data_IF_865246937712
#
_entry.id   IF_865246937712
#
_cell.length_a   1.000
_cell.length_b   1.000
_cell.length_c   1.000
_cell.angle_alpha   90.00
_cell.angle_beta   90.00
_cell.angle_gamma   90.00
#
_symmetry.space_group_name_H-M   'P 1'
#
loop_
_entity.id
_entity.type
_entity.pdbx_description
1 polymer ?
#
# COMPACT_ATOMS: atom_id res chain seq x y z
N UNK A 1 -12.86 -20.73 39.52
CA UNK A 1 -12.95 -19.66 38.51
C UNK A 1 -11.91 -18.49 38.81
N UNK A 2 -10.83 -17.98 38.30
CA UNK A 2 -10.01 -16.94 38.86
C UNK A 2 -11.09 -15.90 39.47
N UNK A 3 -10.62 -14.64 40.60
CA UNK A 3 -11.38 -13.69 40.27
C UNK A 3 -10.61 -12.56 39.46
N UNK A 4 -11.57 -12.00 38.95
CA UNK A 4 -11.00 -11.42 37.79
C UNK A 4 -10.53 -9.96 38.60
N UNK A 5 -8.99 -9.40 38.49
CA UNK A 5 -8.81 -8.29 38.96
C UNK A 5 -9.55 -6.92 38.82
N UNK A 6 -9.49 -5.47 39.67
CA UNK A 6 -10.09 -4.43 38.95
C UNK A 6 -9.55 -4.08 38.28
N UNK A 7 -9.84 -3.42 37.04
CA UNK A 7 -9.04 -2.79 35.69
C UNK A 7 -8.22 -1.76 36.58
N UNK A 8 -8.95 -1.12 37.32
CA UNK A 8 -7.60 -0.02 37.94
C UNK A 8 -6.71 -0.83 38.20
N UNK A 9 -6.77 -1.80 39.17
CA UNK A 9 -5.59 -2.24 39.57
C UNK A 9 -4.78 -3.13 38.65
N UNK A 10 -5.32 -3.54 37.44
CA UNK A 10 -4.78 -4.11 36.46
C UNK A 10 -3.89 -2.95 35.71
N UNK A 11 -4.10 -2.02 36.03
CA UNK A 11 -3.85 -0.65 35.45
C UNK A 11 -2.79 -0.19 36.10
N UNK A 12 -3.05 -0.69 37.27
CA UNK A 12 -1.97 0.08 38.49
C UNK A 12 -2.28 1.66 38.68
N UNK A 13 -3.58 2.40 38.45
CA UNK A 13 -3.94 3.42 38.22
C UNK A 13 -5.21 3.63 39.84
N UNK A 14 -5.79 4.74 40.60
CA UNK A 14 -6.59 5.34 41.32
C UNK A 14 -8.03 5.14 40.22
N UNK A 15 -9.03 5.09 40.63
CA UNK A 15 -10.08 5.29 40.40
C UNK A 15 -10.15 7.04 39.87
N UNK A 16 -9.83 7.80 40.54
CA UNK A 16 -9.87 9.27 39.91
C UNK A 16 -8.78 9.09 38.90
N UNK A 17 -8.44 8.64 38.28
CA UNK A 17 -7.42 8.70 37.03
C UNK A 17 -7.74 9.42 35.75
N UNK A 18 -7.26 10.29 35.31
CA UNK A 18 -7.91 11.49 33.95
C UNK A 18 -7.48 10.58 32.86
N UNK A 19 -8.30 10.06 32.03
CA UNK A 19 -8.11 9.70 30.30
C UNK A 19 -6.41 9.78 29.93
N UNK A 20 -5.81 10.88 30.19
CA UNK A 20 -4.36 11.13 29.72
C UNK A 20 -3.38 9.89 31.06
N UNK A 21 -3.75 9.34 32.12
CA UNK A 21 -2.94 8.86 33.21
C UNK A 21 -3.12 7.22 32.52
N UNK A 22 -4.35 6.76 32.51
CA UNK A 22 -5.52 5.62 31.77
C UNK A 22 -4.23 5.35 30.73
N UNK A 23 -4.19 6.18 29.41
CA UNK A 23 -3.52 5.73 28.25
C UNK A 23 -1.62 6.27 28.62
N UNK A 24 -1.71 6.55 29.40
CA UNK A 24 0.03 6.65 29.87
C UNK A 24 0.35 5.00 30.54
N UNK A 25 -0.39 5.09 31.56
CA UNK A 25 -0.57 3.53 32.42
C UNK A 25 -0.41 2.33 31.57
N UNK A 26 -1.76 2.35 30.10
CA UNK A 26 -1.15 1.63 28.96
C UNK A 26 -0.48 1.27 28.78
N UNK A 27 -0.10 2.06 27.99
CA UNK A 27 1.58 2.23 26.95
C UNK A 27 2.67 1.64 28.02
N UNK A 28 2.67 1.97 29.06
CA UNK A 28 3.73 1.32 29.95
C UNK A 28 3.62 0.13 29.99
N UNK A 29 2.55 -0.39 30.12
CA UNK A 29 2.26 -2.00 30.85
C UNK A 29 2.00 -3.13 29.53
N UNK A 30 1.37 -1.87 28.28
CA UNK A 30 1.04 -3.11 26.86
C UNK A 30 3.42 -3.13 26.39
N UNK A 31 4.19 -2.20 26.00
CA UNK A 31 5.32 -2.44 25.94
C UNK A 31 5.98 -3.34 27.08
N UNK A 32 5.46 -3.53 28.21
CA UNK A 32 6.04 -4.06 29.08
C UNK A 32 6.23 -5.73 29.02
N UNK A 33 4.39 -5.63 28.71
CA UNK A 33 4.09 -7.54 28.40
C UNK A 33 3.81 -7.95 26.63
N UNK A 34 4.73 -6.85 25.82
CA UNK A 34 4.45 -7.20 24.28
C UNK A 34 5.22 -8.22 24.14
N UNK A 35 3.97 -9.27 23.35
CA UNK A 35 4.20 -10.95 22.94
C UNK A 35 5.83 -10.66 22.04
N UNK A 36 6.21 -9.59 21.48
CA UNK A 36 7.74 -9.26 20.43
C UNK A 36 9.04 -9.67 21.66
N UNK A 37 8.37 -8.70 22.72
CA UNK A 37 9.76 -8.64 23.77
C UNK A 37 9.78 -9.57 24.81
N UNK A 38 8.66 -10.53 25.42
CA UNK A 38 8.05 -11.77 25.65
C UNK A 38 7.76 -13.17 24.98
N UNK A 39 8.74 -13.62 23.84
CA UNK A 39 8.42 -14.59 23.19
C UNK A 39 8.21 -15.83 24.07
N UNK A 40 7.02 -16.24 24.17
CA UNK A 40 7.09 -17.62 24.79
C UNK A 40 6.72 -17.76 26.12
N UNK A 41 6.41 -16.22 26.85
CA UNK A 41 6.00 -16.44 28.41
C UNK A 41 4.79 -15.97 28.53
N UNK A 42 4.23 -17.23 28.44
CA UNK A 42 2.62 -17.30 29.02
C UNK A 42 1.57 -16.56 29.91
N UNK A 43 2.68 -15.75 31.11
CA UNK A 43 2.39 -15.17 32.06
C UNK A 43 1.95 -13.49 31.77
N UNK A 44 3.38 -13.59 30.67
CA UNK A 44 3.17 -12.27 30.05
C UNK A 44 1.92 -11.82 29.31
N UNK A 45 1.59 -13.01 27.92
CA UNK A 45 0.69 -12.73 27.39
C UNK A 45 -1.03 -12.52 28.24
N UNK A 46 -1.19 -13.35 29.19
CA UNK A 46 -2.04 -13.53 30.23
C UNK A 46 -2.72 -11.75 30.79
N UNK A 47 -1.33 -11.27 30.99
CA UNK A 47 -1.52 -9.64 32.04
C UNK A 47 -1.54 -8.94 30.53
N UNK A 48 -1.15 -9.32 29.49
CA UNK A 48 -1.29 -8.51 27.86
C UNK A 48 -2.65 -8.36 27.69
N UNK A 49 -3.35 -9.75 27.90
CA UNK A 49 -5.36 -9.36 27.29
C UNK A 49 -5.51 -8.48 28.37
N UNK A 50 -5.51 -8.99 29.47
CA UNK A 50 -5.46 -8.28 31.18
C UNK A 50 -5.79 -6.67 30.97
N UNK A 51 -4.07 -6.12 30.08
CA UNK A 51 -4.38 -4.85 30.00
C UNK A 51 -4.75 -4.03 29.23
N UNK A 52 -5.04 -4.74 27.98
CA UNK A 52 -6.17 -4.69 26.99
C UNK A 52 -7.49 -4.61 27.16
N UNK A 53 -7.90 -5.69 28.05
CA UNK A 53 -9.45 -5.23 28.63
C UNK A 53 -9.19 -4.06 29.33
N UNK A 54 -8.79 -4.25 30.58
CA UNK A 54 -9.17 -2.94 31.33
C UNK A 54 -8.86 -1.40 30.57
N UNK A 55 -8.02 -1.18 29.57
CA UNK A 55 -8.37 -0.20 28.28
C UNK A 55 -9.39 0.06 27.82
N UNK A 56 -9.63 -1.22 27.13
CA UNK A 56 -10.90 -0.76 26.75
C UNK A 56 -12.05 -0.58 26.78
N UNK A 57 -12.04 -0.88 28.41
CA UNK A 57 -13.54 -0.41 29.37
C UNK A 57 -13.08 0.89 29.46
N UNK A 58 -11.69 1.31 30.41
CA UNK A 58 -11.46 2.51 30.86
C UNK A 58 -11.39 3.81 29.91
N UNK A 59 -10.83 3.45 28.85
CA UNK A 59 -10.53 4.56 28.32
C UNK A 59 -12.10 5.37 27.27
N UNK A 60 -13.17 4.69 27.70
CA UNK A 60 -14.40 4.57 27.20
C UNK A 60 -15.28 5.31 27.60
N UNK A 61 -15.27 6.75 27.66
CA UNK A 61 -16.14 7.57 29.00
C UNK A 61 -17.29 6.50 29.57
N UNK A 62 -18.13 5.73 28.66
CA UNK A 62 -19.74 5.30 28.79
C UNK A 62 -19.50 4.25 29.35
N UNK A 63 -18.46 3.41 28.80
CA UNK A 63 -17.79 1.53 29.77
C UNK A 63 -17.39 1.86 30.73
N UNK A 64 -16.39 3.11 31.09
CA UNK A 64 -15.62 3.32 32.40
C UNK A 64 -17.35 3.74 33.32
N UNK A 65 -18.18 5.03 33.12
CA UNK A 65 -19.21 4.87 34.05
C UNK A 65 -19.85 3.17 34.49
N UNK A 66 -20.10 2.80 33.23
CA UNK A 66 -21.37 1.29 33.41
C UNK A 66 -20.28 0.66 34.64
N UNK A 67 -19.22 0.22 34.67
CA UNK A 67 -18.08 -0.10 35.21
C UNK A 67 -17.93 0.59 36.40
N UNK A 68 -17.76 1.54 36.85
CA UNK A 68 -17.68 2.65 38.08
C UNK A 68 -19.16 2.02 38.48
N UNK A 69 -20.47 2.00 37.99
CA UNK A 69 -21.67 2.20 39.19
C UNK A 69 -22.19 0.19 39.02
N UNK A 70 -21.44 -0.31 38.36
CA UNK A 70 -22.17 -1.44 38.01
C UNK A 70 -21.12 -3.13 38.13
N UNK A 71 -19.52 -2.58 38.02
CA UNK A 71 -18.29 -3.34 38.25
C UNK A 71 -17.87 -3.97 36.94
N UNK A 72 -17.67 -4.99 36.40
CA UNK A 72 -17.53 -6.36 35.87
C UNK A 72 -19.33 -6.25 34.92
N UNK A 73 -20.23 -7.03 35.68
CA UNK A 73 -21.55 -6.74 35.41
C UNK A 73 -21.81 -5.60 34.69
N UNK A 74 -21.75 -4.41 34.45
CA UNK A 74 -21.78 -3.79 33.69
C UNK A 74 -21.16 -3.60 32.50
N UNK A 75 -20.26 -4.14 32.32
CA UNK A 75 -19.14 -4.21 30.90
C UNK A 75 -19.31 -5.72 30.17
N UNK A 76 -20.19 -6.85 30.94
CA UNK A 76 -20.14 -8.21 30.62
C UNK A 76 -21.43 -7.92 29.34
N UNK A 77 -21.35 -8.48 28.35
CA UNK A 77 -21.99 -8.41 27.21
C UNK A 77 -23.15 -9.40 27.63
N UNK A 78 -23.35 -10.02 27.81
CA UNK A 78 -24.04 -11.26 28.49
C UNK A 78 -25.26 -10.99 29.88
N UNK A 79 -24.56 -9.64 30.66
CA UNK A 79 -25.66 -9.34 31.96
C UNK A 79 -26.96 -8.23 31.44
N UNK A 80 -27.10 -8.09 30.38
CA UNK A 80 -28.29 -7.07 29.67
C UNK A 80 -29.72 -8.87 28.79
N UNK A 81 -28.83 -9.78 28.50
CA UNK A 81 -30.30 -10.64 28.21
C UNK A 81 -31.27 -11.61 28.92
N UNK A 82 -30.83 -11.15 30.50
CA UNK A 82 -32.10 -11.71 31.37
C UNK A 82 -33.82 -10.96 31.53
N UNK A 83 -33.16 -9.90 31.51
CA UNK A 83 -34.92 -8.61 31.79
C UNK A 83 -35.75 -8.65 30.28
N UNK A 84 -37.23 -9.43 30.82
CA UNK A 84 -38.22 -9.29 29.93
C UNK A 84 -38.51 -7.26 29.32
N UNK A 85 -37.77 -6.31 28.89
CA UNK A 85 -38.25 -4.85 28.69
C UNK A 85 -36.93 -3.92 27.69
N UNK A 86 -35.96 -4.55 27.67
CA UNK A 86 -35.25 -3.43 26.91
C UNK A 86 -34.29 -4.23 25.35
N UNK A 87 -34.86 -4.16 24.46
CA UNK A 87 -34.86 -4.81 23.10
C UNK A 87 -33.60 -4.18 22.84
N UNK A 88 -31.98 -4.71 22.59
CA UNK A 88 -30.38 -4.42 21.88
C UNK A 88 -29.85 -5.67 21.94
N UNK A 89 -30.25 -6.71 21.09
CA UNK A 89 -29.52 -7.53 21.26
C UNK A 89 -28.98 -7.76 20.12
N UNK A 90 -27.53 -7.45 20.14
CA UNK A 90 -26.95 -8.07 18.27
C UNK A 90 -25.62 -9.16 18.62
N UNK A 91 -26.00 -9.60 18.32
CA UNK A 91 -24.88 -10.97 18.96
C UNK A 91 -23.51 -11.30 18.73
N UNK A 92 -22.60 -11.52 19.42
CA UNK A 92 -21.47 -11.90 19.08
C UNK A 92 -21.04 -13.05 19.92
N UNK A 93 -21.92 -14.08 20.11
CA UNK A 93 -21.10 -15.52 19.94
C UNK A 93 -20.67 -16.25 19.01
N UNK A 94 -19.83 -16.76 18.96
CA UNK A 94 -18.94 -17.87 18.31
C UNK A 94 -18.03 -17.61 17.72
N UNK A 95 -16.69 -17.37 18.33
CA UNK A 95 -15.25 -17.83 17.48
C UNK A 95 -14.60 -18.16 18.57
N UNK A 96 -14.99 -19.68 18.47
CA UNK A 96 -14.13 -20.81 19.17
C UNK A 96 -13.48 -21.80 18.33
N UNK A 97 -12.65 -21.57 17.60
CA UNK A 97 -11.79 -22.96 16.76
C UNK A 97 -10.87 -22.56 15.65
N UNK A 98 -9.29 -22.66 16.04
CA UNK A 98 -8.48 -22.90 14.84
C UNK A 98 -8.21 -21.93 13.65
N UNK A 99 -6.73 -21.76 13.87
CA UNK A 99 -6.04 -21.43 12.96
C UNK A 99 -5.57 -20.20 12.66
N UNK A 100 -4.24 -19.24 13.27
CA UNK A 100 -3.51 -18.01 13.12
C UNK A 100 -4.11 -17.28 11.86
N UNK A 101 -4.95 -16.27 12.24
CA UNK A 101 -5.33 -15.22 11.53
C UNK A 101 -4.50 -14.11 12.23
N UNK A 102 -3.74 -13.12 11.65
CA UNK A 102 -3.07 -11.97 12.47
C UNK A 102 -4.19 -10.87 12.93
N UNK A 103 -3.82 -10.96 14.00
CA UNK A 103 -5.16 -9.58 14.75
C UNK A 103 -5.04 -8.05 14.77
N UNK A 104 -4.02 -8.19 13.98
CA UNK A 104 -3.78 -6.85 13.67
C UNK A 104 -4.39 -6.15 12.23
N UNK A 105 -4.84 -6.80 11.45
CA UNK A 105 -5.66 -6.41 10.32
C UNK A 105 -6.92 -6.48 10.31
N UNK A 106 -7.87 -7.40 11.35
CA UNK A 106 -8.66 -7.04 11.76
C UNK A 106 -9.50 -6.32 12.53
N UNK A 107 -8.54 -5.55 13.56
CA UNK A 107 -8.89 -4.85 14.47
C UNK A 107 -8.28 -3.53 13.48
N UNK A 108 -7.52 -3.03 12.66
CA UNK A 108 -7.74 -1.81 11.85
C UNK A 108 -8.64 -1.69 11.31
N UNK A 109 -9.15 -2.51 10.63
CA UNK A 109 -10.90 -2.49 9.88
C UNK A 109 -11.87 -2.18 10.35
N UNK A 110 -11.95 -2.62 11.63
CA UNK A 110 -13.34 -2.39 12.58
C UNK A 110 -13.00 -0.96 13.61
N UNK A 111 -12.00 -0.93 13.60
CA UNK A 111 -11.64 0.60 14.68
C UNK A 111 -10.93 1.68 14.19
N UNK A 112 -10.60 1.49 12.79
CA UNK A 112 -9.98 2.64 12.15
C UNK A 112 -10.92 3.16 10.95
N UNK A 113 -12.39 2.89 10.71
CA UNK A 113 -12.83 3.47 9.94
C UNK A 113 -14.13 3.80 10.82
N UNK A 114 -14.31 4.91 11.93
CA UNK A 114 -15.45 5.99 11.95
C UNK A 114 -16.58 5.06 12.68
N UNK A 115 -16.51 4.73 14.42
CA UNK A 115 -17.18 4.51 15.26
C UNK A 115 -18.32 5.57 15.14
N UNK A 116 -19.10 6.31 14.02
CA UNK A 116 -19.68 7.04 14.16
C UNK A 116 -21.26 6.87 13.63
N UNK A 117 -21.54 5.32 13.57
CA UNK A 117 -22.91 5.48 12.73
C UNK A 117 -23.72 3.63 12.56
N UNK A 118 -23.46 3.15 13.85
CA UNK A 118 -24.40 1.90 13.77
C UNK A 118 -25.65 2.41 14.03
N UNK A 119 -26.75 3.02 13.23
CA UNK A 119 -27.99 3.24 13.92
C UNK A 119 -28.69 3.51 12.20
N UNK A 120 -28.71 2.87 11.42
CA UNK A 120 -28.92 3.14 10.00
C UNK A 120 -28.71 2.13 9.01
N UNK A 121 -29.64 1.60 8.64
CA UNK A 121 -29.60 0.77 7.47
C UNK A 121 -29.63 1.94 6.62
N UNK A 122 -28.37 2.62 5.93
CA UNK A 122 -28.73 3.64 5.00
C UNK A 122 -29.67 3.32 3.77
N UNK A 123 -30.69 3.72 4.05
CA UNK A 123 -31.59 3.25 2.67
C UNK A 123 -30.99 3.79 1.25
N UNK A 124 -30.10 2.64 0.65
CA UNK A 124 -29.52 3.14 -0.68
C UNK A 124 -30.27 3.70 -1.71
N UNK A 125 -30.97 4.70 -1.83
CA UNK A 125 -32.02 5.17 -2.67
C UNK A 125 -31.08 5.25 -4.03
N UNK A 126 -31.59 3.91 -4.95
CA UNK A 126 -31.24 3.86 -5.87
C UNK A 126 -31.36 5.05 -7.35
N UNK A 127 -32.08 5.89 -6.46
CA UNK A 127 -31.93 6.81 -7.70
C UNK A 127 -30.43 8.14 -7.20
N UNK A 128 -30.26 7.67 -5.86
CA UNK A 128 -28.90 8.70 -5.36
C UNK A 128 -27.79 8.55 -6.53
N UNK A 129 -27.00 9.64 -6.49
CA UNK A 129 -25.94 9.97 -7.17
C UNK A 129 -25.02 8.68 -6.58
N UNK A 130 -24.48 8.41 -8.08
CA UNK A 130 -22.97 7.54 -7.62
C UNK A 130 -21.84 7.57 -8.78
N UNK A 131 -20.57 7.73 -7.80
CA UNK A 131 -19.38 7.50 -8.62
C UNK A 131 -19.28 6.70 -9.47
N UNK A 132 -18.39 6.88 -11.06
CA UNK A 132 -18.14 6.00 -12.07
C UNK A 132 -17.05 5.24 -11.56
N UNK A 133 -16.95 3.66 -12.06
CA UNK A 133 -16.07 2.77 -12.12
C UNK A 133 -14.32 3.48 -12.29
N UNK A 134 -13.89 3.17 -11.44
CA UNK A 134 -12.48 3.78 -11.96
C UNK A 134 -11.67 2.62 -13.17
N UNK A 135 -10.69 3.44 -13.60
CA UNK A 135 -10.14 2.55 -14.62
C UNK A 135 -8.69 2.22 -14.40
N UNK A 136 -8.25 1.37 -14.85
CA UNK A 136 -6.92 1.14 -14.86
C UNK A 136 -6.04 0.81 -16.21
N UNK A 137 -4.89 1.39 -16.44
CA UNK A 137 -4.17 1.39 -17.18
C UNK A 137 -2.38 1.41 -17.21
N UNK A 138 -1.96 0.53 -17.71
CA UNK A 138 -0.65 0.02 -17.92
C UNK A 138 0.44 1.25 -18.66
N UNK A 139 0.97 1.43 -18.52
CA UNK A 139 2.15 2.61 -18.63
C UNK A 139 4.02 1.80 -18.64
N UNK A 140 4.36 1.26 -19.59
CA UNK A 140 5.73 0.86 -19.29
C UNK A 140 6.70 2.08 -19.99
N UNK A 141 7.99 2.25 -19.03
CA UNK A 141 8.64 3.38 -19.09
C UNK A 141 10.06 2.68 -19.21
N UNK A 142 11.19 3.27 -20.14
CA UNK A 142 12.45 3.05 -19.86
C UNK A 142 13.20 4.04 -18.70
N UNK A 143 14.14 3.33 -18.13
CA UNK A 143 15.21 4.02 -17.15
C UNK A 143 15.26 5.13 -17.02
N UNK A 144 15.32 5.84 -18.25
CA UNK A 144 15.90 7.42 -18.49
C UNK A 144 14.91 8.18 -18.63
N UNK A 145 13.53 7.95 -19.30
CA UNK A 145 11.97 8.01 -19.06
C UNK A 145 11.88 8.12 -17.49
N UNK A 146 12.05 7.40 -16.97
CA UNK A 146 11.18 7.21 -15.23
C UNK A 146 12.44 8.38 -14.17
N UNK A 147 13.63 8.51 -14.99
CA UNK A 147 14.48 9.15 -14.24
C UNK A 147 14.61 10.56 -14.09
N UNK A 148 13.92 10.78 -15.46
CA UNK A 148 14.14 12.87 -16.07
C UNK A 148 12.49 12.72 -16.03
N UNK A 149 11.64 11.93 -16.11
CA UNK A 149 10.19 12.10 -16.19
C UNK A 149 9.91 12.54 -17.97
N UNK A 150 8.08 12.09 -17.93
CA UNK A 150 8.29 12.09 -19.53
C UNK A 150 6.17 12.36 -19.60
N UNK A 151 6.02 12.53 -21.11
CA UNK A 151 4.65 12.78 -20.91
C UNK A 151 4.00 11.83 -22.05
N UNK A 152 3.60 10.28 -21.21
CA UNK A 152 3.15 9.03 -22.55
C UNK A 152 1.32 9.64 -22.52
N UNK A 153 0.72 8.97 -23.92
CA UNK A 153 -0.23 9.23 -24.35
C UNK A 153 -0.68 7.66 -24.43
N UNK A 154 -1.61 7.58 -23.09
CA UNK A 154 -3.08 6.35 -23.13
C UNK A 154 -3.94 6.53 -23.17
N UNK A 155 -4.45 5.18 -24.20
CA UNK A 155 -5.35 5.28 -25.21
C UNK A 155 -6.41 3.94 -24.08
N UNK A 156 -7.86 4.02 -23.66
CA UNK A 156 -8.50 3.67 -22.91
C UNK A 156 -9.44 4.03 -23.42
N UNK A 157 -11.02 2.66 -23.14
CA UNK A 157 -12.02 2.83 -23.72
C UNK A 157 -12.88 3.02 -22.08
N UNK A 158 -13.54 3.86 -22.21
CA UNK A 158 -14.50 4.62 -20.89
C UNK A 158 -16.00 4.31 -21.15
N UNK A 159 -16.93 4.18 -20.31
CA UNK A 159 -18.04 4.12 -20.22
C UNK A 159 -18.34 6.17 -20.42
N UNK A 160 -18.79 6.45 -21.15
CA UNK A 160 -19.20 8.22 -21.25
C UNK A 160 -20.63 8.71 -20.94
N UNK A 161 -20.99 10.05 -20.36
CA UNK A 161 -22.78 10.41 -20.63
C UNK A 161 -23.10 10.29 -21.96
N UNK A 162 -24.29 9.49 -22.33
CA UNK A 162 -24.71 9.90 -23.66
C UNK A 162 -24.78 10.80 -24.28
N UNK A 163 -24.38 11.56 -25.16
CA UNK A 163 -24.84 12.65 -25.74
C UNK A 163 -25.60 13.03 -26.19
N UNK A 164 -26.31 12.41 -26.81
CA UNK A 164 -27.60 12.50 -27.35
C UNK A 164 -28.72 12.51 -26.39
N UNK A 165 -29.00 12.03 -25.30
CA UNK A 165 -29.88 11.89 -24.05
C UNK A 165 -29.13 12.53 -22.73
N UNK A 166 -28.11 12.96 -22.52
CA UNK A 166 -27.53 13.54 -21.13
C UNK A 166 -27.35 12.75 -20.44
N UNK A 167 -27.73 11.37 -20.44
CA UNK A 167 -27.69 10.57 -18.84
C UNK A 167 -28.90 10.14 -18.86
N UNK A 168 -30.18 10.75 -19.14
CA UNK A 168 -30.93 10.06 -18.53
C UNK A 168 -32.00 9.17 -19.08
N UNK A 169 -31.31 8.40 -20.61
CA UNK A 169 -31.69 7.04 -21.23
C UNK A 169 -33.13 7.37 -22.02
N UNK A 170 -33.55 8.37 -21.96
CA UNK A 170 -34.90 8.65 -23.03
C UNK A 170 -34.26 9.12 -24.30
N UNK A 171 -35.42 8.71 -25.35
CA UNK A 171 -35.19 9.73 -26.78
C UNK A 171 -35.18 11.30 -26.44
N UNK A 172 -34.74 11.69 -27.24
CA UNK A 172 -34.98 13.38 -27.25
C UNK A 172 -36.25 13.91 -26.85
N UNK A 173 -36.02 14.74 -26.34
CA UNK A 173 -38.10 15.09 -25.89
C UNK A 173 -38.80 14.79 -24.84
N UNK A 174 -38.44 13.47 -24.58
CA UNK A 174 -39.13 12.46 -23.84
C UNK A 174 -37.87 12.48 -22.49
N UNK A 175 -38.57 12.36 -21.06
CA UNK A 175 -38.20 12.45 -19.81
C UNK A 175 -38.69 10.72 -19.39
N UNK A 176 -37.69 10.11 -18.46
CA UNK A 176 -37.85 9.27 -17.67
C UNK A 176 -39.34 9.31 -16.03
N UNK A 177 -40.30 8.29 -16.63
CA UNK A 177 -41.58 8.69 -15.94
C UNK A 177 -41.26 7.89 -14.24
N UNK A 178 -41.95 8.75 -13.45
CA UNK A 178 -41.57 7.60 -11.78
C UNK A 178 -42.46 6.26 -12.50
N UNK A 179 -42.04 5.57 -11.69
CA UNK A 179 -43.02 4.07 -11.24
C UNK A 179 -43.68 3.71 -10.76
N UNK A 180 -44.93 3.51 -11.50
CA UNK A 180 -46.33 3.54 -10.75
C UNK A 180 -45.83 2.83 -9.72
N UNK A 181 -45.76 1.69 -9.48
CA UNK A 181 -45.32 0.26 -8.59
C UNK A 181 -45.29 0.54 -7.38
N UNK A 182 -43.22 0.62 -7.73
CA UNK A 182 -43.00 1.72 -6.66
C UNK A 182 -42.77 2.79 -6.05
N UNK A 183 -43.53 4.23 -6.88
CA UNK A 183 -43.85 5.43 -6.63
C UNK A 183 -42.32 5.76 -6.47
N UNK A 184 -41.45 5.55 -7.39
CA UNK A 184 -40.26 5.86 -7.29
C UNK A 184 -38.99 5.41 -6.58
N UNK A 185 -39.41 4.35 -5.86
CA UNK A 185 -38.51 4.07 -4.24
C UNK A 185 -37.58 3.18 -5.19
N UNK A 186 -38.13 2.37 -6.18
CA UNK A 186 -36.89 1.23 -6.90
C UNK A 186 -37.31 -0.22 -6.42
N UNK A 187 -38.00 -0.07 -4.44
CA UNK A 187 -37.88 -1.26 -4.33
C UNK A 187 -39.57 -1.49 -3.69
N UNK A 188 -39.95 -2.75 -3.50
CA UNK A 188 -41.34 -3.46 -3.08
C UNK A 188 -40.96 -3.96 -1.95
N UNK A 189 -42.30 -3.66 -0.74
CA UNK A 189 -42.01 -4.39 0.21
C UNK A 189 -42.66 -5.58 0.30
N UNK A 190 -42.25 -6.64 0.43
CA UNK A 190 -43.06 -7.78 0.72
C UNK A 190 -43.00 -8.36 2.26
N UNK A 191 -44.49 -8.95 2.51
CA UNK A 191 -44.43 -9.46 4.20
C UNK A 191 -44.16 -10.99 4.01
N UNK A 192 -43.75 -11.77 4.77
CA UNK A 192 -43.65 -12.81 4.63
C UNK A 192 -44.45 -13.41 6.35
N UNK A 193 -45.32 -14.28 6.38
CA UNK A 193 -45.63 -14.62 7.79
C UNK A 193 -44.94 -16.03 7.34
N UNK A 194 -44.15 -15.83 8.83
CA UNK A 194 -43.10 -16.81 9.11
C UNK A 194 -43.86 -17.32 10.60
N UNK A 195 -43.40 -18.63 10.78
CA UNK A 195 -43.96 -19.07 12.34
C UNK A 195 -43.51 -18.60 13.35
N UNK A 196 -42.16 -17.30 13.50
CA UNK A 196 -41.77 -16.68 14.55
C UNK A 196 -41.94 -15.63 13.92
N UNK A 197 -43.19 -15.01 13.59
CA UNK A 197 -43.58 -13.78 12.97
C UNK A 197 -43.94 -12.66 11.68
N UNK A 198 -44.03 -11.62 11.62
CA UNK A 198 -44.13 -11.01 10.12
C UNK A 198 -42.54 -10.59 9.59
N UNK A 199 -41.93 -11.29 9.08
CA UNK A 199 -40.71 -10.63 8.36
C UNK A 199 -40.98 -9.81 6.88
N UNK A 200 -40.78 -9.17 7.01
CA UNK A 200 -40.27 -7.63 6.09
C UNK A 200 -39.27 -7.59 5.25
N UNK A 201 -39.31 -8.17 3.75
CA UNK A 201 -38.13 -8.30 3.15
C UNK A 201 -38.50 -7.08 1.56
N UNK A 202 -37.49 -6.42 1.75
CA UNK A 202 -36.94 -5.25 0.52
C UNK A 202 -36.36 -5.88 -0.92
N UNK A 203 -37.51 -6.04 -2.23
CA UNK A 203 -36.97 -6.53 -3.26
C UNK A 203 -36.98 -5.42 -4.11
N UNK A 204 -35.96 -5.33 -4.76
CA UNK A 204 -35.96 -4.73 -6.00
C UNK A 204 -37.39 -4.75 -6.85
N UNK A 205 -37.77 -3.76 -7.38
CA UNK A 205 -39.28 -3.49 -7.77
C UNK A 205 -38.91 -4.36 -9.15
N UNK A 206 -39.91 -5.05 -9.91
CA UNK A 206 -39.68 -6.21 -10.71
C UNK A 206 -40.37 -5.39 -11.66
N UNK A 207 -41.10 -4.33 -11.92
CA UNK A 207 -41.51 -3.46 -12.95
C UNK A 207 -40.56 -2.32 -13.69
N UNK A 208 -39.33 -1.62 -12.81
CA UNK A 208 -38.76 -0.73 -12.75
C UNK A 208 -37.32 -1.53 -12.69
N UNK A 209 -36.83 -2.62 -12.03
CA UNK A 209 -35.83 -3.18 -11.89
C UNK A 209 -35.14 -2.39 -11.02
N UNK A 210 -35.73 -1.95 -10.29
CA UNK A 210 -35.21 -1.26 -9.15
C UNK A 210 -34.68 0.10 -9.48
N UNK A 211 -34.90 1.11 -10.09
CA UNK A 211 -34.77 2.24 -11.13
C UNK A 211 -35.47 3.02 -10.29
N UNK A 212 -36.68 2.92 -10.07
CA UNK A 212 -37.82 3.79 -9.65
C UNK A 212 -37.99 5.00 -10.64
N UNK A 213 -37.75 4.55 -12.11
CA UNK A 213 -38.61 5.11 -12.90
C UNK A 213 -38.17 4.15 -14.38
N UNK A 214 -39.14 4.50 -15.03
CA UNK A 214 -39.77 3.55 -16.61
C UNK A 214 -39.35 4.76 -17.71
N UNK A 215 -38.07 3.88 -18.77
CA UNK A 215 -38.21 4.62 -20.17
C UNK A 215 -38.91 4.03 -21.07
N UNK A 216 -40.00 4.84 -21.10
CA UNK A 216 -40.99 4.42 -22.30
C UNK A 216 -40.58 4.84 -23.61
N UNK A 217 -39.64 5.45 -23.87
CA UNK A 217 -39.14 5.50 -25.39
C UNK A 217 -37.36 5.62 -24.84
N UNK A 218 -36.67 4.57 -25.38
CA UNK A 218 -35.26 4.72 -25.12
C UNK A 218 -34.74 5.31 -26.17
N UNK A 219 -33.50 5.82 -25.62
CA UNK A 219 -32.63 6.64 -26.47
C UNK A 219 -32.07 5.43 -28.01
N UNK A 220 -32.12 5.68 -28.75
CA UNK A 220 -31.29 5.43 -29.96
C UNK A 220 -30.10 4.71 -29.74
N UNK A 221 -29.00 5.81 -29.04
CA UNK A 221 -27.78 5.61 -29.31
C UNK A 221 -27.65 4.65 -28.15
N UNK A 222 -27.78 5.05 -26.84
CA UNK A 222 -27.44 4.30 -25.72
C UNK A 222 -28.35 2.81 -25.14
N UNK A 223 -29.61 3.00 -25.66
CA UNK A 223 -30.56 1.87 -25.31
C UNK A 223 -30.97 1.87 -24.08
N UNK A 224 -31.45 3.13 -23.60
CA UNK A 224 -31.82 3.19 -22.13
C UNK A 224 -30.62 3.08 -20.95
N UNK A 225 -29.53 2.84 -21.29
CA UNK A 225 -27.81 2.64 -20.65
C UNK A 225 -27.81 4.49 -19.59
N UNK A 226 -28.35 5.23 -20.45
CA UNK A 226 -27.87 6.35 -20.69
C UNK A 226 -26.10 7.03 -20.88
N UNK A 227 -25.57 6.15 -20.97
CA UNK A 227 -24.15 5.17 -21.07
C UNK A 227 -23.82 5.04 -22.37
N UNK A 228 -22.48 5.63 -23.02
CA UNK A 228 -21.97 5.10 -24.33
C UNK A 228 -20.70 4.65 -23.87
N UNK A 229 -20.05 3.93 -24.46
CA UNK A 229 -18.34 3.05 -24.34
C UNK A 229 -17.70 4.35 -25.95
N UNK A 230 -16.76 5.34 -25.59
CA UNK A 230 -15.82 5.86 -26.21
C UNK A 230 -14.51 5.56 -25.44
N UNK A 231 -13.53 5.52 -26.76
CA UNK A 231 -11.89 5.42 -27.07
C UNK A 231 -11.64 6.62 -26.55
N UNK A 232 -10.97 7.18 -25.50
CA UNK A 232 -10.28 8.00 -25.17
C UNK A 232 -8.72 8.45 -25.10
N UNK A 233 -8.11 9.11 -25.63
CA UNK A 233 -6.42 9.25 -25.37
C UNK A 233 -6.37 9.96 -24.31
N UNK A 234 -5.65 9.84 -23.56
CA UNK A 234 -5.57 10.90 -22.37
C UNK A 234 -3.68 11.14 -22.60
N UNK A 235 -3.43 12.27 -22.71
CA UNK A 235 -1.52 12.83 -21.86
C UNK A 235 -1.52 12.59 -20.40
N UNK A 236 -0.86 11.53 -19.97
CA UNK A 236 -0.31 11.62 -18.35
C UNK A 236 1.20 11.92 -18.31
N UNK A 237 0.96 13.28 -17.37
CA UNK A 237 2.22 13.37 -17.26
C UNK A 237 3.24 12.25 -15.91
N UNK A 238 3.90 12.12 -16.40
CA UNK A 238 5.02 11.41 -15.50
C UNK A 238 6.62 12.09 -15.05
N UNK A 239 5.88 12.22 -13.53
CA UNK A 239 7.12 12.69 -12.93
C UNK A 239 8.61 12.14 -12.74
N UNK A 240 9.43 13.05 -12.90
CA UNK A 240 10.94 12.84 -12.39
C UNK A 240 11.40 11.81 -11.61
N UNK A 241 12.12 11.15 -11.61
CA UNK A 241 11.87 10.29 -10.36
C UNK A 241 11.31 9.12 -9.82
N UNK A 242 9.76 8.93 -11.21
CA UNK A 242 8.76 8.05 -10.69
C UNK A 242 9.97 5.94 -10.34
N UNK A 243 9.41 5.85 -9.15
CA UNK A 243 9.64 3.93 -8.89
C UNK A 243 8.62 3.12 -10.05
N UNK A 244 9.19 1.96 -9.89
CA UNK A 244 8.64 0.69 -10.34
C UNK A 244 7.36 0.61 -9.47
N UNK A 245 6.35 -0.07 -9.97
CA UNK A 245 5.16 -0.45 -9.30
C UNK A 245 4.26 0.78 -8.66
N UNK A 246 4.48 2.40 -8.84
CA UNK A 246 4.11 3.09 -8.76
C UNK A 246 2.72 3.66 -9.38
N UNK A 247 1.83 4.24 -9.04
CA UNK A 247 0.15 4.57 -9.14
C UNK A 247 0.25 5.60 -9.35
N UNK A 248 -0.22 6.48 -10.62
CA UNK A 248 -0.83 7.67 -11.26
C UNK A 248 -2.24 7.63 -11.40
N UNK A 249 -3.02 8.73 -10.19
CA UNK A 249 -4.31 9.14 -10.58
C UNK A 249 -4.97 10.05 -11.33
N UNK A 250 -5.49 10.09 -12.64
CA UNK A 250 -5.72 10.84 -13.24
C UNK A 250 -7.70 11.05 -12.40
N UNK A 251 -7.73 12.17 -11.70
CA UNK A 251 -8.94 12.02 -11.09
C UNK A 251 -10.03 12.99 -11.93
N UNK A 252 -11.35 12.24 -12.11
CA UNK A 252 -12.44 12.06 -12.78
C UNK A 252 -12.21 11.72 -14.10
N UNK A 253 -11.36 11.00 -14.67
CA UNK A 253 -10.87 10.93 -16.39
C UNK A 253 -11.14 9.32 -16.33
N UNK A 254 -12.38 8.55 -15.20
CA UNK A 254 -12.54 6.95 -15.62
C UNK A 254 -13.95 7.63 -15.96
N UNK A 255 -15.27 6.14 -15.64
CA UNK A 255 -16.16 5.85 -16.31
C UNK A 255 -17.16 7.27 -15.53
N UNK A 256 -17.93 7.46 -16.51
CA UNK A 256 -19.08 8.08 -16.11
C UNK A 256 -20.03 7.93 -14.89
N UNK A 257 -20.30 8.80 -14.01
CA UNK A 257 -21.01 8.29 -12.84
C UNK A 257 -22.52 7.86 -13.26
N UNK A 258 -23.84 7.71 -12.36
CA UNK A 258 -24.85 7.20 -12.55
C UNK A 258 -25.84 8.08 -11.51
N UNK A 259 -26.84 8.39 -12.26
CA UNK A 259 -27.96 9.75 -11.55
C UNK A 259 -26.98 10.86 -10.88
N UNK A 260 -26.22 11.58 -12.59
CA UNK A 260 -25.58 12.91 -11.99
C UNK A 260 -24.36 12.43 -10.70
N UNK A 261 -24.11 11.34 -10.58
CA UNK A 261 -22.93 11.72 -9.46
C UNK A 261 -21.28 11.73 -10.50
N UNK A 262 -20.12 11.84 -10.00
CA UNK A 262 -19.22 12.26 -10.64
C UNK A 262 -18.28 10.88 -11.35
N UNK A 263 -17.68 11.22 -11.79
CA UNK A 263 -16.88 10.36 -13.07
C UNK A 263 -15.90 9.76 -11.64
N UNK A 264 -15.36 8.24 -12.48
CA UNK A 264 -14.19 7.71 -11.44
C UNK A 264 -12.98 8.04 -12.23
N UNK A 265 -12.09 7.57 -11.37
CA UNK A 265 -10.66 8.18 -11.53
C UNK A 265 -9.71 6.78 -12.71
N UNK A 266 -8.90 7.45 -13.25
CA UNK A 266 -7.65 6.87 -14.29
C UNK A 266 -6.72 6.62 -13.04
N UNK A 267 -6.50 5.42 -13.35
CA UNK A 267 -5.46 4.65 -12.20
C UNK A 267 -4.33 4.09 -13.19
N UNK A 268 -3.16 4.76 -12.95
CA UNK A 268 -2.08 4.34 -13.83
C UNK A 268 -1.17 3.68 -13.18
N UNK A 269 -0.79 2.50 -13.68
CA UNK A 269 0.33 1.37 -13.42
C UNK A 269 1.31 1.88 -14.00
N UNK A 270 2.47 2.59 -13.42
CA UNK A 270 3.96 2.08 -13.95
C UNK A 270 4.54 1.24 -13.93
N UNK A 271 5.17 0.45 -14.89
CA UNK A 271 6.07 -0.49 -14.78
C UNK A 271 7.65 0.23 -15.38
N UNK A 272 8.76 0.03 -14.99
CA UNK A 272 9.98 0.53 -15.33
C UNK A 272 10.75 -0.58 -15.89
N UNK A 273 11.47 -0.23 -17.16
CA UNK A 273 12.14 -1.26 -17.83
C UNK A 273 13.54 -1.70 -17.05
N UNK A 274 14.07 -2.64 -16.55
CA UNK A 274 15.63 -2.69 -16.38
C UNK A 274 16.53 -2.43 -17.57
N UNK A 275 17.40 -1.21 -16.77
CA UNK A 275 18.60 -0.94 -17.91
C UNK A 275 19.78 -1.76 -17.62
N UNK A 276 19.91 -2.57 -18.80
CA UNK A 276 21.36 -3.33 -19.14
C UNK A 276 22.61 -2.33 -18.34
N UNK A 277 22.99 -1.10 -18.04
CA UNK A 277 24.22 -0.11 -17.56
C UNK A 277 23.69 0.32 -16.02
N UNK A 278 22.73 0.69 -15.74
CA UNK A 278 22.41 1.54 -14.55
C UNK A 278 21.43 0.58 -13.28
N UNK A 279 21.67 0.17 -12.52
CA UNK A 279 21.04 -0.74 -11.27
C UNK A 279 20.72 0.40 -10.71
N UNK A 280 18.89 0.32 -10.59
CA UNK A 280 18.63 1.51 -9.42
C UNK A 280 17.95 1.02 -8.20
N UNK A 281 18.49 1.78 -7.15
CA UNK A 281 18.17 1.97 -5.71
C UNK A 281 17.78 2.85 -5.35
N UNK A 282 16.47 2.95 -5.00
CA UNK A 282 15.88 4.25 -4.58
C UNK A 282 16.07 5.05 -5.54
N UNK A 283 16.63 6.27 -5.21
CA UNK A 283 17.23 7.10 -5.98
C UNK A 283 18.60 7.22 -6.10
N UNK A 284 19.28 6.36 -5.59
CA UNK A 284 20.97 5.74 -6.05
C UNK A 284 20.90 5.19 -7.35
N UNK A 285 21.66 5.25 -8.07
CA UNK A 285 21.88 4.46 -9.09
C UNK A 285 23.54 4.46 -9.24
N UNK A 286 23.71 2.64 -9.98
CA UNK A 286 25.02 2.21 -9.64
C UNK A 286 24.94 1.43 -11.03
N UNK A 287 26.41 1.69 -11.49
CA UNK A 287 27.25 1.09 -12.79
C UNK A 287 27.95 0.86 -12.14
N UNK A 288 28.42 -0.43 -13.26
CA UNK A 288 29.29 -1.02 -12.98
C UNK A 288 30.55 -0.89 -14.59
N UNK A 289 31.59 -0.59 -14.03
CA UNK A 289 32.47 0.11 -15.28
C UNK A 289 33.90 -0.93 -15.21
N UNK A 290 33.84 -1.55 -16.97
CA UNK A 290 35.02 -2.44 -16.88
C UNK A 290 36.50 -1.75 -16.98
N UNK A 291 37.26 -1.99 -15.98
CA UNK A 291 39.09 -0.76 -16.55
C UNK A 291 39.81 -1.78 -16.79
N UNK A 292 40.91 -2.19 -17.32
CA UNK A 292 42.14 -2.50 -17.38
C UNK A 292 43.26 -2.84 -16.39
N UNK A 293 43.52 -3.48 -16.23
CA UNK A 293 44.49 -4.04 -15.01
C UNK A 293 45.54 -3.01 -14.96
N UNK A 294 46.49 -2.43 -16.17
CA UNK A 294 47.02 -1.43 -16.43
C UNK A 294 46.50 0.00 -15.28
N UNK A 295 45.39 0.25 -16.00
CA UNK A 295 44.08 1.49 -15.26
C UNK A 295 44.32 0.86 -14.03
N UNK A 296 43.80 0.30 -13.34
CA UNK A 296 43.46 -0.24 -12.01
C UNK A 296 44.52 -0.03 -11.28
N UNK A 297 45.86 -0.50 -11.73
CA UNK A 297 47.63 -0.41 -11.01
C UNK A 297 48.39 1.20 -11.22
N UNK A 298 48.04 1.98 -12.02
CA UNK A 298 48.66 2.82 -12.86
C UNK A 298 47.81 4.85 -12.32
N UNK A 299 46.28 3.81 -11.89
CA UNK A 299 45.43 4.99 -12.23
C UNK A 299 45.70 5.78 -13.49
N UNK A 300 43.75 6.07 -13.71
CA UNK A 300 43.49 6.66 -14.66
C UNK A 300 42.33 7.55 -14.85
N UNK A 301 41.77 8.22 -16.16
CA UNK A 301 40.80 9.23 -16.25
C UNK A 301 40.06 8.24 -17.11
N UNK A 302 38.22 8.12 -16.66
CA UNK A 302 37.71 7.27 -17.02
C UNK A 302 36.11 7.85 -17.33
N UNK A 303 35.81 7.72 -18.78
CA UNK A 303 34.22 8.35 -18.76
C UNK A 303 33.34 7.26 -18.41
N UNK A 304 32.45 8.02 -17.54
CA UNK A 304 31.72 7.38 -16.81
C UNK A 304 30.37 7.52 -17.16
N UNK A 305 29.05 6.45 -18.04
CA UNK A 305 28.39 7.22 -18.20
C UNK A 305 27.51 7.82 -16.98
N UNK A 306 26.35 8.44 -16.57
CA UNK A 306 25.57 9.36 -15.88
C UNK A 306 24.13 9.24 -16.46
N UNK A 307 23.41 9.35 -16.09
CA UNK A 307 21.63 9.72 -15.76
C UNK A 307 21.61 10.47 -16.96
N UNK A 308 22.09 11.69 -16.35
CA UNK A 308 22.64 12.85 -17.65
C UNK A 308 23.27 13.38 -18.48
N UNK A 309 24.81 12.21 -18.69
CA UNK A 309 25.45 12.15 -19.45
C UNK A 309 26.50 11.41 -19.00
N UNK A 310 28.08 12.02 -19.72
CA UNK A 310 28.83 11.30 -19.67
C UNK A 310 30.06 12.16 -18.15
N UNK A 311 30.31 12.10 -17.64
CA UNK A 311 31.39 12.17 -16.39
C UNK A 311 32.51 11.88 -16.02
N UNK A 312 33.88 12.71 -16.57
CA UNK A 312 35.51 12.01 -16.07
C UNK A 312 34.95 11.83 -14.74
N UNK A 313 35.69 10.58 -14.46
CA UNK A 313 36.22 9.80 -12.81
C UNK A 313 37.80 9.47 -13.29
N UNK A 314 38.11 9.96 -11.83
CA UNK A 314 39.62 9.73 -11.73
C UNK A 314 39.79 8.23 -11.06
N UNK A 315 40.13 6.88 -11.34
CA UNK A 315 40.81 6.39 -11.12
C UNK A 315 41.92 6.32 -9.74
N UNK A 316 42.75 6.20 -8.27
CA UNK A 316 43.51 6.25 -7.77
C UNK A 316 44.77 5.05 -8.18
N UNK A 317 45.85 5.24 -8.16
CA UNK A 317 46.82 3.94 -8.47
C UNK A 317 46.35 2.97 -7.43
N UNK A 318 46.50 1.65 -7.99
CA UNK A 318 46.32 0.78 -6.55
C UNK A 318 44.36 0.54 -6.54
N UNK A 319 43.85 1.14 -7.43
CA UNK A 319 42.68 0.90 -7.16
C UNK A 319 41.93 -0.91 -7.11
N UNK A 320 41.38 -1.24 -6.49
CA UNK A 320 40.91 -3.01 -6.27
C UNK A 320 39.56 -2.95 -7.37
N UNK A 321 39.13 -4.05 -7.65
CA UNK A 321 38.69 -4.22 -8.17
C UNK A 321 36.91 -4.58 -6.91
N UNK A 322 36.31 -4.25 -7.59
CA UNK A 322 34.66 -3.56 -6.66
C UNK A 322 34.80 -2.78 -6.06
N UNK A 323 35.65 -2.04 -5.96
CA UNK A 323 36.04 -0.17 -5.40
C UNK A 323 34.55 0.33 -6.08
N UNK A 324 33.75 0.90 -5.43
CA UNK A 324 32.60 1.92 -5.16
C UNK A 324 33.39 3.08 -5.13
N UNK A 325 33.39 3.97 -6.27
CA UNK A 325 33.28 6.11 -6.03
C UNK A 325 32.03 6.34 -6.46
N UNK A 326 31.68 7.51 -5.34
CA UNK A 326 30.35 8.27 -5.21
C UNK A 326 30.41 9.08 -6.07
N UNK A 327 29.49 9.44 -6.78
CA UNK A 327 29.22 10.38 -7.37
C UNK A 327 28.47 11.29 -6.73
N UNK A 328 28.22 12.30 -6.15
CA UNK A 328 27.54 13.42 -5.75
C UNK A 328 26.40 14.23 -6.77
N UNK A 329 25.06 13.86 -6.11
CA UNK A 329 24.31 14.75 -6.59
C UNK A 329 24.06 13.98 -8.53
N UNK A 330 24.64 12.86 -8.55
CA UNK A 330 24.31 12.13 -10.12
C UNK A 330 23.58 10.96 -10.26
N UNK A 331 22.53 11.18 -9.33
CA UNK A 331 21.45 10.03 -9.09
C UNK A 331 20.30 10.25 -9.86
N UNK A 332 18.96 10.07 -9.82
CA UNK A 332 17.70 10.06 -9.52
C UNK A 332 17.38 11.23 -9.23
N UNK A 333 16.33 12.28 -9.35
CA UNK A 333 15.41 13.30 -8.53
C UNK A 333 14.80 12.73 -7.80
N UNK A 334 14.49 13.61 -6.36
CA UNK A 334 13.59 12.75 -5.67
C UNK A 334 11.92 13.79 -6.10
N UNK A 335 10.75 12.70 -6.02
CA UNK A 335 9.92 12.53 -6.38
C UNK A 335 9.19 13.57 -5.65
N UNK A 336 8.90 14.34 -4.73
CA UNK A 336 8.49 15.04 -3.98
C UNK A 336 9.06 16.59 -2.91
N UNK A 337 10.36 16.60 -3.74
CA UNK A 337 11.56 17.02 -3.25
C UNK A 337 12.69 17.72 -4.10
N UNK A 338 13.32 18.67 -3.35
CA UNK A 338 14.81 19.55 -3.91
C UNK A 338 15.66 18.68 -3.51
N UNK A 339 16.32 18.29 -4.68
CA UNK A 339 17.60 17.34 -4.71
C UNK A 339 17.50 16.29 -5.57
N UNK A 340 18.77 15.12 -5.29
CA UNK A 340 18.88 14.02 -6.51
C UNK A 340 19.69 13.05 -4.84
N UNK A 341 19.50 11.60 -5.61
CA UNK A 341 20.60 10.79 -5.00
C UNK A 341 21.93 10.94 -5.37
N UNK A 342 23.07 9.81 -5.10
CA UNK A 342 23.81 9.51 -5.99
C UNK A 342 24.09 8.89 -6.81
N UNK A 343 25.22 8.88 -7.66
CA UNK A 343 25.72 7.60 -8.18
C UNK A 343 26.91 6.53 -7.71
N UNK A 344 26.68 5.68 -8.17
CA UNK A 344 28.07 4.98 -7.38
C UNK A 344 28.51 3.72 -9.08
N UNK A 345 30.05 4.36 -9.00
CA UNK A 345 30.34 3.74 -9.93
C UNK A 345 31.17 2.35 -9.00
N UNK A 346 30.77 0.97 -9.20
CA UNK A 346 31.20 0.30 -9.39
C UNK A 346 32.14 -0.38 -10.29
N UNK A 347 34.12 -0.49 -10.00
CA UNK A 347 34.85 -0.36 -10.93
C UNK A 347 35.19 -2.12 -11.14
N UNK A 348 35.28 -2.71 -11.99
CA UNK A 348 35.39 -4.07 -12.30
C UNK A 348 37.20 -4.13 -13.07
N UNK A 349 38.00 -4.91 -12.53
CA UNK A 349 39.50 -5.23 -13.31
C UNK A 349 38.75 -6.17 -14.43
N UNK A 350 39.02 -5.98 -15.37
CA UNK A 350 39.28 -6.60 -16.49
C UNK A 350 40.60 -7.62 -17.05
N UNK A 351 40.18 -9.08 -16.88
CA UNK A 351 41.65 -9.50 -17.05
C UNK A 351 41.65 -10.14 -18.48
N UNK A 352 42.53 -9.76 -19.64
CA UNK A 352 42.44 -10.00 -20.90
C UNK A 352 42.61 -11.53 -20.64
N UNK A 353 41.52 -12.24 -21.76
CA UNK A 353 41.37 -13.43 -22.04
C UNK A 353 42.74 -14.22 -22.90
N UNK A 354 42.75 -13.34 -24.02
CA UNK A 354 44.04 -13.63 -25.28
C UNK A 354 45.02 -12.74 -25.63
N UNK A 355 46.53 -13.39 -24.96
CA UNK A 355 47.55 -13.06 -25.24
C UNK A 355 48.44 -13.54 -26.15
N UNK A 356 48.56 -12.63 -27.26
CA UNK A 356 49.92 -12.38 -28.20
C UNK A 356 51.59 -13.10 -27.54
N UNK A 357 52.08 -13.52 -27.97
CA UNK A 357 53.40 -13.93 -27.59
C UNK A 357 53.92 -12.97 -26.58
N UNK A 358 54.39 -11.74 -27.44
CA UNK A 358 55.39 -10.55 -27.37
C UNK A 358 54.18 -9.79 -25.69
N UNK A 359 52.68 -9.85 -25.91
CA UNK A 359 52.15 -9.37 -24.31
C UNK A 359 52.55 -10.98 -23.42
N UNK A 360 52.62 -12.19 -23.80
CA UNK A 360 52.72 -13.04 -22.75
C UNK A 360 54.49 -12.59 -21.95
N UNK A 361 55.49 -12.49 -22.63
CA UNK A 361 56.69 -12.22 -22.58
C UNK A 361 56.68 -11.08 -21.86
N UNK A 362 56.28 -9.43 -21.86
CA UNK A 362 55.82 -8.92 -21.26
C UNK A 362 55.05 -8.81 -19.61
N UNK A 363 53.81 -9.55 -19.45
CA UNK A 363 53.65 -10.05 -18.85
C UNK A 363 54.57 -10.79 -17.62
N UNK A 364 55.11 -11.59 -17.93
CA UNK A 364 56.35 -12.77 -17.45
C UNK A 364 57.15 -11.79 -17.09
N UNK A 365 57.73 -10.85 -17.48
CA UNK A 365 59.14 -9.93 -17.14
C UNK A 365 58.63 -8.77 -16.22
N UNK A 366 56.65 -8.53 -16.38
CA UNK A 366 56.26 -7.58 -15.07
C UNK A 366 56.26 -8.60 -13.49
N UNK A 367 55.82 -10.10 -13.73
CA UNK A 367 55.62 -10.67 -12.76
C UNK A 367 56.91 -11.02 -12.51
N UNK A 368 57.96 -10.81 -12.75
CA UNK A 368 59.25 -11.34 -12.40
C UNK A 368 59.68 -10.54 -11.57
N UNK A 369 59.63 -9.03 -11.53
CA UNK A 369 59.65 -7.70 -11.64
C UNK A 369 59.06 -7.73 -9.79
N UNK A 370 58.06 -8.00 -9.48
CA UNK A 370 57.18 -7.88 -8.84
C UNK A 370 57.52 -8.70 -7.42
N UNK A 371 57.83 -8.27 -6.26
CA UNK A 371 57.75 -8.52 -4.44
C UNK A 371 56.54 -9.29 -4.10
N UNK A 372 56.72 -9.75 -2.95
CA UNK A 372 56.13 -10.35 -1.43
C UNK A 372 55.03 -9.23 -1.05
N UNK A 373 55.93 -7.71 -0.95
CA UNK A 373 55.49 -6.78 -0.38
C UNK A 373 54.29 -5.90 -1.65
N UNK A 374 54.43 -6.20 -2.94
CA UNK A 374 53.53 -5.34 -4.06
C UNK A 374 51.92 -5.87 -3.50
N UNK A 375 52.05 -7.55 -2.69
CA UNK A 375 50.69 -7.57 -3.04
C UNK A 375 50.18 -8.21 -1.19
N UNK A 376 49.28 -7.48 -0.86
CA UNK A 376 49.13 -6.94 0.54
C UNK A 376 48.37 -8.19 1.33
N UNK A 377 46.88 -8.47 0.78
CA UNK A 377 46.12 -9.47 0.50
C UNK A 377 46.94 -10.56 0.73
N UNK A 378 48.02 -11.34 -0.58
CA UNK A 378 48.38 -11.93 -0.45
C UNK A 378 49.42 -12.41 0.94
N UNK A 379 50.43 -11.60 0.62
CA UNK A 379 51.30 -11.62 2.68
C UNK A 379 50.39 -11.84 3.53
N UNK A 380 48.93 -10.99 3.83
CA UNK A 380 48.75 -11.47 4.84
C UNK A 380 47.78 -12.88 5.09
N UNK A 381 47.52 -13.50 3.83
CA UNK A 381 46.57 -14.67 3.65
C UNK A 381 48.13 -15.87 3.90
N UNK A 382 48.44 -15.81 3.39
CA UNK A 382 49.82 -16.86 3.24
C UNK A 382 50.40 -16.64 4.84
N UNK A 383 50.78 -15.67 5.27
CA UNK A 383 51.06 -15.51 6.82
C UNK A 383 50.24 -16.15 8.12
N UNK A 384 48.67 -15.59 7.78
CA UNK A 384 47.27 -16.32 8.62
C UNK A 384 47.45 -17.78 8.32
N UNK A 385 47.91 -18.56 7.36
CA UNK A 385 48.13 -19.80 6.85
C UNK A 385 48.95 -20.74 7.37
N UNK A 386 50.55 -20.23 7.31
CA UNK A 386 51.70 -20.55 8.02
C UNK A 386 51.03 -20.52 9.88
N UNK A 387 50.73 -19.60 10.37
CA UNK A 387 50.16 -19.66 11.79
C UNK A 387 49.61 -20.50 12.05
N UNK A 388 48.43 -20.97 11.30
CA UNK A 388 47.48 -22.07 11.49
C UNK A 388 47.80 -23.50 11.62
N UNK A 389 49.17 -23.54 11.06
CA UNK A 389 49.38 -25.20 10.27
C UNK A 389 51.21 -25.48 11.66
N UNK A 390 51.41 -24.26 11.74
CA UNK A 390 52.63 -24.01 12.62
C UNK A 390 52.34 -24.08 14.32
N UNK A 391 51.47 -23.78 14.73
CA UNK A 391 50.44 -24.36 16.04
C UNK A 391 50.09 -25.56 15.93
#
# INVERSE_FOLDING_TARGET
MAEKRDYYEVLGIGKNATDAEIKSAYRKLAKKYHPDLNPGDKDAEEKFKEVNEANDVLSDPNKRKRYDQFGFAGVDPNYGAGQPGGGYGGGFGGFGGTGGVDLGDIFGDIFGGGFGGFGGSTRSNPNAPRKGHDIQANVILTFEEAAHGCAKKVTLNRQQTCPDCGGNGCAPGSSPETCTECGGRGYVVTQQRTPFGVMQSQQPCPHCGGRGTIIKNPCKTCRGTGKTSARKTLEVKIPAGIDDDQNIALRGQGDAGTNGGPAGDVIVHVTVKTDNVFERDGYDVYVRVPITYSQAVLGAEIEVPTVDGKVAQKIPEGTQSGTKFRLRGQGIQYLNGRGRGDQYVIVDVEIPKKLNRTQREALNAFEDSLKDDNYEKRKGFFKNLKDRFTS
#
